data_IF_822726124447
#
_entry.id   IF_822726124447
#
_cell.length_a   1.000
_cell.length_b   1.000
_cell.length_c   1.000
_cell.angle_alpha   90.00
_cell.angle_beta   90.00
_cell.angle_gamma   90.00
#
_symmetry.space_group_name_H-M   'P 1'
#
loop_
_entity.id
_entity.type
_entity.pdbx_description
1 polymer ?
#
# COMPACT_ATOMS: atom_id res chain seq x y z
N UNK A 1 6.13 8.09 1.75
CA UNK A 1 7.85 7.51 1.06
C UNK A 1 8.07 7.57 -0.21
N UNK A 2 9.12 8.14 -0.46
CA UNK A 2 9.47 8.37 -1.78
C UNK A 2 10.75 7.30 -2.59
N UNK A 3 11.87 6.74 -1.64
CA UNK A 3 12.47 5.92 -2.10
C UNK A 3 13.71 6.97 -1.66
N UNK A 4 15.00 6.16 -1.06
CA UNK A 4 15.67 7.28 -0.97
C UNK A 4 16.62 8.36 -2.38
N UNK A 5 16.37 7.08 -3.27
CA UNK A 5 16.68 7.99 -4.10
C UNK A 5 16.23 9.29 -4.85
N UNK A 6 14.76 9.57 -4.61
CA UNK A 6 13.94 10.33 -5.06
C UNK A 6 13.70 11.28 -3.83
N UNK A 7 14.35 11.15 -2.54
CA UNK A 7 14.21 11.93 -1.74
C UNK A 7 13.98 13.23 -1.98
N UNK A 8 15.12 14.07 -2.25
CA UNK A 8 15.43 15.57 -2.60
C UNK A 8 14.84 15.81 -3.93
N UNK A 9 14.79 15.25 -4.59
CA UNK A 9 13.70 15.67 -6.29
C UNK A 9 11.87 15.87 -5.75
N UNK A 10 11.35 14.71 -4.90
CA UNK A 10 10.65 14.82 -4.42
C UNK A 10 10.08 16.06 -3.21
N UNK A 11 11.18 16.43 -2.55
CA UNK A 11 11.52 17.58 -1.55
C UNK A 11 11.51 19.00 -2.29
N UNK A 12 11.98 18.64 -3.04
CA UNK A 12 12.28 20.29 -4.13
C UNK A 12 11.07 20.61 -4.55
N UNK A 13 10.23 19.95 -5.11
CA UNK A 13 9.05 19.49 -5.97
C UNK A 13 8.19 19.94 -4.99
N UNK A 14 7.87 19.48 -3.96
CA UNK A 14 6.81 20.03 -2.84
C UNK A 14 7.41 20.92 -2.34
N UNK A 15 8.32 21.53 -1.98
CA UNK A 15 8.65 22.81 -1.61
C UNK A 15 8.22 24.26 -2.71
N UNK A 16 8.35 23.88 -3.88
CA UNK A 16 7.84 24.88 -4.91
C UNK A 16 6.57 24.87 -5.23
N UNK A 17 5.85 23.50 -5.25
CA UNK A 17 4.84 23.06 -5.71
C UNK A 17 3.59 23.88 -4.56
N UNK A 18 4.27 23.86 -3.49
CA UNK A 18 3.55 24.42 -2.39
C UNK A 18 3.83 25.33 -1.63
N UNK A 19 4.83 25.78 -2.22
CA UNK A 19 5.19 27.65 -1.72
C UNK A 19 4.31 28.56 -1.14
N UNK A 20 3.25 28.75 -1.96
CA UNK A 20 1.94 29.69 -1.46
C UNK A 20 0.62 28.70 -0.55
N UNK A 21 0.76 27.62 -0.63
CA UNK A 21 0.13 26.78 0.60
C UNK A 21 0.24 27.13 1.61
N UNK A 22 -0.51 27.82 2.77
CA UNK A 22 -0.30 28.03 4.00
C UNK A 22 -0.66 26.54 4.99
N UNK A 23 -0.68 25.60 3.90
CA UNK A 23 -0.98 24.20 4.72
C UNK A 23 0.27 23.33 4.41
N UNK A 24 1.30 23.40 3.81
CA UNK A 24 2.43 23.50 3.35
C UNK A 24 3.41 22.18 4.27
N UNK A 25 3.02 22.51 5.65
CA UNK A 25 3.80 21.96 6.67
C UNK A 25 3.11 20.72 7.08
N UNK A 26 2.08 20.02 6.41
CA UNK A 26 1.19 18.98 6.49
C UNK A 26 2.20 17.98 5.19
N UNK A 27 2.42 18.49 4.56
CA UNK A 27 3.26 17.79 3.76
C UNK A 27 4.59 17.04 4.14
N UNK A 28 4.66 15.65 4.15
CA UNK A 28 6.08 15.60 4.75
C UNK A 28 6.62 14.11 4.37
N UNK A 29 7.74 14.40 3.41
CA UNK A 29 7.92 13.61 2.41
C UNK A 29 9.46 12.77 3.10
N UNK A 30 9.62 11.19 3.28
CA UNK A 30 10.55 10.86 3.97
C UNK A 30 11.38 10.25 2.64
N UNK A 31 12.73 9.65 2.79
CA UNK A 31 13.17 9.10 1.67
C UNK A 31 12.69 7.43 1.98
N UNK A 32 13.17 7.28 3.56
CA UNK A 32 12.74 5.73 3.60
C UNK A 32 12.30 5.84 5.41
N UNK A 33 11.60 4.78 5.43
CA UNK A 33 10.84 4.56 6.99
C UNK A 33 11.70 3.31 7.29
N UNK A 34 12.17 2.76 8.41
CA UNK A 34 12.14 1.91 8.91
C UNK A 34 10.87 1.21 9.60
N UNK A 35 10.96 -0.05 9.94
CA UNK A 35 9.65 -0.75 10.03
C UNK A 35 8.59 -0.36 10.99
N UNK A 36 9.39 0.05 12.30
CA UNK A 36 8.59 0.32 13.23
C UNK A 36 8.31 2.28 12.97
N UNK A 37 8.98 2.96 12.52
CA UNK A 37 8.41 4.47 11.90
C UNK A 37 7.28 3.62 10.37
N UNK A 38 7.32 3.06 9.98
CA UNK A 38 6.32 2.87 8.88
C UNK A 38 5.18 1.66 9.61
N UNK A 39 4.87 1.27 10.56
CA UNK A 39 3.52 1.05 11.45
C UNK A 39 2.81 2.11 12.20
N UNK A 40 4.37 2.87 12.20
CA UNK A 40 3.62 4.11 13.12
C UNK A 40 2.77 4.86 12.43
N UNK A 41 3.45 5.41 10.87
CA UNK A 41 2.41 6.14 10.21
C UNK A 41 1.61 5.30 9.33
N UNK A 42 1.75 4.23 9.07
CA UNK A 42 0.66 3.10 9.41
C UNK A 42 -0.91 3.33 10.15
N UNK A 43 -0.19 3.40 11.26
CA UNK A 43 -1.36 3.10 12.77
C UNK A 43 -1.87 4.82 12.15
N UNK A 44 -1.55 6.20 12.13
CA UNK A 44 -2.35 7.52 12.40
C UNK A 44 -2.76 7.06 10.47
N UNK A 45 -2.27 6.58 9.74
CA UNK A 45 -3.45 6.70 8.75
C UNK A 45 -4.58 6.62 8.66
N UNK A 46 -5.84 7.29 7.66
CA UNK A 46 -6.89 6.48 7.50
C UNK A 46 -7.06 6.16 5.98
N UNK A 47 -6.15 6.26 5.29
CA UNK A 47 -5.96 5.99 3.66
C UNK A 47 -4.19 5.43 3.77
N UNK A 48 -3.91 3.97 2.66
CA UNK A 48 -2.97 4.25 2.61
C UNK A 48 -3.10 3.83 0.79
N UNK A 49 -2.20 4.91 -0.07
CA UNK A 49 -1.65 5.10 -1.08
C UNK A 49 -0.05 4.09 -1.33
N UNK A 50 -0.44 2.86 -2.16
CA UNK A 50 0.86 2.01 -2.70
C UNK A 50 0.52 1.39 -3.82
N UNK A 51 1.63 0.90 -4.25
CA UNK A 51 2.25 0.09 -5.22
C UNK A 51 1.92 -1.21 -4.85
N UNK A 52 1.20 -2.42 -5.91
CA UNK A 52 0.91 -3.48 -5.39
C UNK A 52 1.55 -4.40 -5.33
N UNK A 53 2.78 -4.17 -4.70
CA UNK A 53 3.51 -5.24 -4.26
C UNK A 53 3.16 -6.50 -3.20
N UNK A 54 3.35 -7.82 -3.15
CA UNK A 54 3.14 -8.61 -2.42
C UNK A 54 3.56 -8.30 -0.97
N UNK A 55 4.08 -7.86 -0.36
CA UNK A 55 4.97 -7.09 1.20
C UNK A 55 4.20 -5.91 1.16
N UNK A 56 3.76 -4.95 0.07
CA UNK A 56 3.65 -3.68 1.18
C UNK A 56 1.77 -4.24 0.79
N UNK A 57 1.30 -5.48 0.11
CA UNK A 57 -0.16 -6.17 0.43
C UNK A 57 -0.40 -6.40 2.00
N UNK A 58 0.48 -7.14 2.04
CA UNK A 58 0.72 -8.06 3.38
C UNK A 58 0.92 -7.18 4.74
N UNK A 59 1.62 -5.82 4.68
CA UNK A 59 1.91 -4.87 5.53
C UNK A 59 0.29 -4.21 5.80
N UNK A 60 -0.47 -3.71 4.97
CA UNK A 60 -1.60 -3.40 4.10
C UNK A 60 -2.79 -3.96 4.98
N UNK A 61 -2.52 -4.99 4.84
CA UNK A 61 -4.05 -6.34 5.07
C UNK A 61 -3.80 -6.36 6.91
N UNK A 62 -2.42 -7.00 7.16
CA UNK A 62 -2.02 -6.71 8.61
C UNK A 62 -2.45 -5.47 9.51
N UNK A 63 -1.76 -4.35 8.61
CA UNK A 63 -2.34 -3.42 9.72
C UNK A 63 -4.26 -2.41 9.54
N UNK A 64 -4.40 -3.75 8.64
CA UNK A 64 -6.27 -3.66 8.62
C UNK A 64 -6.63 -2.35 8.00
N UNK A 65 -6.15 -1.61 6.86
CA UNK A 65 -5.88 -0.08 6.54
C UNK A 65 -6.88 -0.20 4.60
N UNK A 66 -7.66 0.92 5.05
CA UNK A 66 -8.09 1.23 3.73
C UNK A 66 -7.14 1.82 2.39
N UNK A 67 -7.26 1.22 1.28
CA UNK A 67 -6.29 1.30 0.54
C UNK A 67 -6.61 1.80 -0.86
N UNK A 68 -5.58 2.44 -2.11
CA UNK A 68 -5.86 2.71 -2.67
C UNK A 68 -4.57 2.39 -3.78
N UNK A 69 -4.80 1.09 -4.14
CA UNK A 69 -3.24 0.46 -4.89
C UNK A 69 -3.24 0.86 -6.38
N UNK A 70 -2.29 1.23 -6.51
CA UNK A 70 -1.32 1.98 -8.19
C UNK A 70 -0.46 0.42 -8.51
N UNK A 71 -1.10 -0.52 -9.03
CA UNK A 71 0.14 -1.84 -9.65
C UNK A 71 1.02 -0.82 -10.63
N UNK A 72 1.88 -1.20 -10.48
CA UNK A 72 3.28 -1.23 -12.08
C UNK A 72 2.66 -2.05 -12.72
N UNK A 73 3.11 -1.87 -14.19
CA UNK A 73 2.63 -2.14 -15.34
C UNK A 73 3.35 -3.41 -15.59
N UNK A 74 2.16 -4.37 -16.18
CA UNK A 74 3.27 -5.84 -16.69
C UNK A 74 4.43 -6.04 -17.58
N UNK A 75 4.67 -5.50 -17.81
CA UNK A 75 6.02 -4.80 -18.62
C UNK A 75 6.96 -4.82 -17.89
N UNK A 76 6.58 -4.18 -16.63
CA UNK A 76 8.00 -3.98 -15.60
C UNK A 76 7.54 -5.00 -14.40
N UNK A 77 6.48 -5.41 -13.84
CA UNK A 77 6.55 -6.35 -13.01
C UNK A 77 5.08 -7.20 -13.25
N UNK A 78 5.21 -8.13 -13.11
CA UNK A 78 4.49 -9.00 -14.44
C UNK A 78 3.32 -9.62 -12.78
N UNK A 79 3.30 -9.59 -11.58
CA UNK A 79 2.37 -9.98 -10.58
C UNK A 79 1.78 -8.42 -9.81
N UNK A 80 2.43 -7.67 -9.87
CA UNK A 80 1.72 -6.37 -9.29
C UNK A 80 -0.03 -6.51 -9.90
N UNK A 81 -0.36 -5.92 -11.05
CA UNK A 81 -1.50 -6.30 -11.25
C UNK A 81 -2.18 -6.93 -11.31
N UNK A 82 -2.49 -8.25 -11.27
CA UNK A 82 -2.62 -9.82 -10.74
C UNK A 82 -2.98 -9.62 -9.11
N UNK A 83 -1.66 -9.67 -8.05
CA UNK A 83 -1.83 -9.23 -6.48
C UNK A 83 -2.90 -7.87 -6.45
N UNK A 84 -2.72 -7.00 -7.17
CA UNK A 84 -4.16 -5.55 -6.86
C UNK A 84 -5.12 -6.17 -7.19
N UNK A 85 -5.75 -6.50 -7.86
CA UNK A 85 -7.05 -7.41 -8.57
C UNK A 85 -7.70 -8.49 -7.75
N UNK A 86 -6.43 -8.75 -7.17
CA UNK A 86 -6.64 -10.29 -6.29
C UNK A 86 -7.33 -9.51 -4.93
N UNK A 87 -6.63 -8.41 -4.64
CA UNK A 87 -7.17 -7.51 -3.27
C UNK A 87 -7.89 -7.11 -3.65
N UNK A 88 -8.47 -6.29 -4.61
CA UNK A 88 -9.58 -5.64 -4.52
C UNK A 88 -11.03 -6.60 -5.13
N UNK A 89 -10.60 -7.87 -5.51
CA UNK A 89 -12.04 -8.82 -5.55
C UNK A 89 -12.30 -9.39 -3.95
N UNK A 90 -11.00 -9.10 -3.01
CA UNK A 90 -11.51 -9.89 -1.76
C UNK A 90 -12.74 -8.44 -1.14
N UNK A 91 -12.34 -6.83 -1.75
CA UNK A 91 -13.24 -5.79 -1.47
C UNK A 91 -12.18 -4.92 -0.13
N UNK A 92 -10.85 -5.62 -0.36
CA UNK A 92 -9.68 -4.67 0.31
C UNK A 92 -8.80 -3.64 0.21
N UNK A 93 -9.68 -3.17 -1.48
CA UNK A 93 -8.67 -2.35 -1.91
C UNK A 93 -9.42 -1.82 -3.20
N UNK A 94 -9.44 -0.26 -3.45
CA UNK A 94 -9.60 0.53 -5.09
C UNK A 94 -8.32 -0.20 -5.03
N UNK A 95 -8.48 0.03 -6.67
CA UNK A 95 -7.60 -0.01 -7.98
C UNK A 95 -7.66 1.03 -8.81
N UNK A 96 -6.23 1.60 -9.09
CA UNK A 96 -6.22 2.48 -10.36
C UNK A 96 -5.51 1.94 -10.89
N UNK A 97 -5.22 2.04 -12.10
CA UNK A 97 -4.33 1.42 -12.97
C UNK A 97 -3.07 2.43 -13.51
N UNK A 98 -2.39 1.84 -13.75
CA UNK A 98 -1.00 3.51 -13.87
C UNK A 98 -1.47 4.27 -15.30
N UNK A 99 -1.97 3.12 -16.15
CA UNK A 99 -2.22 3.79 -17.48
C UNK A 99 -3.45 4.65 -17.28
N UNK A 100 -4.21 4.92 -16.31
CA UNK A 100 -5.28 5.47 -15.86
C UNK A 100 -5.25 6.57 -14.48
N UNK A 101 -3.99 6.66 -13.73
CA UNK A 101 -3.47 6.95 -12.86
C UNK A 101 -3.32 8.44 -13.60
N UNK A 102 -4.56 9.67 -12.96
CA UNK A 102 -4.51 11.14 -13.04
C UNK A 102 -4.54 11.88 -11.88
N UNK A 103 -3.84 13.14 -11.65
CA UNK A 103 -4.37 13.61 -10.60
C UNK A 103 -5.99 13.93 -10.15
N UNK A 104 -6.37 13.91 -11.27
CA UNK A 104 -8.08 14.29 -11.02
C UNK A 104 -8.79 12.94 -10.48
N UNK A 105 -8.48 11.97 -11.04
CA UNK A 105 -9.03 10.85 -10.82
C UNK A 105 -8.41 10.37 -9.23
N UNK A 106 -7.27 10.12 -9.01
CA UNK A 106 -6.42 10.18 -7.56
C UNK A 106 -7.41 10.97 -6.37
N UNK A 107 -7.71 12.18 -6.73
CA UNK A 107 -8.16 13.12 -5.75
C UNK A 107 -9.66 12.75 -5.64
N UNK A 108 -10.74 12.11 -6.67
CA UNK A 108 -11.83 12.10 -7.13
C UNK A 108 -11.72 10.87 -6.26
N UNK A 109 -10.87 9.60 -6.24
CA UNK A 109 -10.80 8.45 -5.39
C UNK A 109 -10.49 8.84 -3.68
N UNK A 110 -9.56 9.56 -3.53
CA UNK A 110 -9.39 10.26 -2.08
C UNK A 110 -10.45 10.82 -1.56
N UNK A 111 -10.93 11.67 -2.27
CA UNK A 111 -12.26 12.14 -1.46
C UNK A 111 -13.81 11.61 -1.27
N UNK A 112 -13.90 10.39 -2.61
CA UNK A 112 -15.39 9.71 -2.26
C UNK A 112 -14.68 8.84 -1.14
N UNK A 113 -13.33 8.40 -0.88
CA UNK A 113 -13.43 7.75 0.44
C UNK A 113 -13.28 8.42 1.42
N UNK A 114 -12.71 9.29 1.81
CA UNK A 114 -12.80 10.47 2.91
C UNK A 114 -14.36 11.03 3.27
N UNK A 115 -15.09 11.04 2.27
CA UNK A 115 -16.59 11.32 2.32
C UNK A 115 -17.88 10.64 2.34
N UNK A 116 -17.11 9.27 2.67
CA UNK A 116 -17.84 7.83 2.80
C UNK A 116 -17.05 6.89 3.85
N UNK A 117 -17.34 7.07 4.78
CA UNK A 117 -16.23 6.78 6.18
C UNK A 117 -16.65 5.16 6.12
N UNK A 118 -18.03 4.65 5.66
CA UNK A 118 -18.57 3.15 5.61
C UNK A 118 -17.72 2.53 4.63
N UNK A 119 -17.56 2.92 3.61
CA UNK A 119 -17.09 2.65 2.27
C UNK A 119 -15.41 2.20 2.70
N UNK A 120 -14.44 3.40 3.58
CA UNK A 120 -13.22 2.99 4.25
C UNK A 120 -13.42 2.16 4.89
N UNK A 121 -14.34 2.15 5.98
CA UNK A 121 -14.04 0.79 7.27
C UNK A 121 -14.45 -0.57 6.22
N UNK A 122 -15.38 -0.79 5.47
CA UNK A 122 -15.42 -1.40 4.80
C UNK A 122 -14.37 -2.45 3.71
N UNK A 123 -13.22 -1.62 3.21
CA UNK A 123 -12.27 -1.85 2.61
C UNK A 123 -11.31 -2.28 4.11
N UNK A 124 -11.16 -1.77 4.88
CA UNK A 124 -10.39 -1.74 6.25
C UNK A 124 -10.61 -3.53 6.66
N UNK A 125 -12.25 -3.55 6.96
CA UNK A 125 -12.29 -4.83 7.44
C UNK A 125 -12.12 -5.98 6.42
N UNK A 126 -12.20 -5.70 5.37
CA UNK A 126 -12.08 -6.84 4.33
C UNK A 126 -10.48 -6.79 4.09
N UNK A 127 -9.61 -6.10 4.46
CA UNK A 127 -8.28 -6.09 4.43
C UNK A 127 -7.64 -7.32 5.79
N UNK A 128 -8.33 -5.96 6.43
CA UNK A 128 -7.44 -7.21 8.08
C UNK A 128 -8.34 -9.16 7.50
N UNK A 129 -9.17 -9.24 6.91
CA UNK A 129 -9.55 -10.66 6.49
C UNK A 129 -8.77 -11.34 5.74
N UNK A 130 -8.62 -10.67 5.16
CA UNK A 130 -7.47 -11.09 3.62
C UNK A 130 -6.03 -11.27 4.47
N UNK A 131 -5.78 -10.96 5.65
CA UNK A 131 -4.33 -11.06 5.96
C UNK A 131 -4.45 -12.38 6.86
N UNK A 132 -3.15 -13.08 6.53
CA UNK A 132 -2.77 -14.83 6.49
C UNK A 132 -2.04 -14.29 7.43
N UNK A 133 -2.34 -14.42 8.89
CA UNK A 133 -1.38 -14.29 10.34
C UNK A 133 -0.88 -15.19 10.63
N UNK A 134 -0.66 -16.53 9.92
CA UNK A 134 0.42 -17.65 10.44
C UNK A 134 1.25 -17.81 8.90
N UNK A 135 1.00 -16.89 7.88
CA UNK A 135 1.64 -17.17 6.84
C UNK A 135 3.50 -17.84 6.83
N UNK A 136 4.02 -17.09 7.92
CA UNK A 136 5.54 -17.41 7.95
C UNK A 136 5.35 -18.59 8.84
N UNK A 137 4.93 -18.90 10.28
CA UNK A 137 4.62 -20.11 10.76
C UNK A 137 4.51 -21.62 9.49
N UNK A 138 3.17 -21.53 8.75
CA UNK A 138 3.25 -22.44 7.43
C UNK A 138 4.06 -22.57 6.46
N UNK A 139 4.87 -21.09 6.29
CA UNK A 139 6.11 -21.11 5.28
C UNK A 139 7.11 -22.01 5.90
N UNK A 140 7.35 -21.98 7.23
CA UNK A 140 8.33 -22.68 8.00
C UNK A 140 8.32 -24.07 8.14
N UNK A 141 6.96 -24.76 8.18
CA UNK A 141 6.88 -26.07 9.00
C UNK A 141 6.29 -26.83 7.35
N UNK A 142 6.14 -26.19 6.29
CA UNK A 142 6.41 -26.57 4.72
C UNK A 142 7.60 -26.64 4.17
N UNK A 143 8.99 -25.81 4.47
CA UNK A 143 10.35 -25.51 4.53
C UNK A 143 10.63 -26.98 5.13
N UNK A 144 10.28 -27.16 6.79
CA UNK A 144 10.83 -28.02 7.20
C UNK A 144 10.50 -29.71 6.80
N UNK A 145 8.76 -29.88 6.47
CA UNK A 145 8.77 -30.86 6.10
C UNK A 145 9.27 -31.64 4.97
N UNK A 146 9.52 -30.62 4.03
CA UNK A 146 10.29 -30.86 2.71
C UNK A 146 11.58 -31.45 2.94
N UNK A 147 12.18 -30.78 3.84
CA UNK A 147 13.84 -31.10 4.07
C UNK A 147 13.98 -32.64 4.34
N UNK A 148 12.95 -32.45 5.12
CA UNK A 148 12.58 -34.29 6.16
C UNK A 148 12.71 -35.48 5.22
N UNK A 149 11.43 -34.87 3.68
CA UNK A 149 11.08 -35.73 2.83
C UNK A 149 12.60 -35.91 2.07
N UNK A 150 13.28 -35.24 1.85
CA UNK A 150 14.10 -35.37 1.29
C UNK A 150 15.59 -36.43 1.82
N UNK A 151 15.61 -36.83 2.90
CA UNK A 151 16.88 -36.92 3.72
C UNK A 151 16.47 -38.40 4.40
N UNK A 152 14.86 -38.82 3.46
CA UNK A 152 14.56 -40.32 3.94
C UNK A 152 14.94 -41.15 2.28
#
# INVERSE_FOLDING_TARGET
QTGQAHYESVKETARVALEKNERRYRYKPYGFLNPLALKMAAGAADLVISRAGSGSIAEISSWGKASILVPIPEDVSRDQRANAFAYAHAGATVVIEQGNLTPNLLLSEINRLFTNPKARIDLADSAKKFAKKDAARKLAEAIIETALEHEG
#
